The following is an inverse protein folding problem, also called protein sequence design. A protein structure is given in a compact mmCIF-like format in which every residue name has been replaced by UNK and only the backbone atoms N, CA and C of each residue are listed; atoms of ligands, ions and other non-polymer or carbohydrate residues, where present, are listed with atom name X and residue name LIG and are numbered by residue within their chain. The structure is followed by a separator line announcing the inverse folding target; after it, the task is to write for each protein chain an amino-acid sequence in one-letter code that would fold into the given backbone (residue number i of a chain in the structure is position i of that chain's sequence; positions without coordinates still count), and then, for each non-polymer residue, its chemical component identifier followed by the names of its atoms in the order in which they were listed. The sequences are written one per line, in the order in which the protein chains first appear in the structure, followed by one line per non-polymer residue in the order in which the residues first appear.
data_IF_129832832291
#
_entry.id   IF_129832832291
#
_cell.length_a   1.000
_cell.length_b   1.000
_cell.length_c   1.000
_cell.angle_alpha   90.00
_cell.angle_beta   90.00
_cell.angle_gamma   90.00
#
_symmetry.space_group_name_H-M   'P 1'
#
loop_
_entity.id
_entity.type
_entity.pdbx_description
1 polymer ?
#
# COMPACT_ATOMS: atom_id res chain seq x y z
N UNK A 1 11.19 -10.52 6.91
CA UNK A 1 12.22 -9.47 7.93
C UNK A 1 12.08 -8.28 6.88
N UNK A 2 13.14 -8.07 5.59
CA UNK A 2 12.49 -6.85 5.07
C UNK A 2 11.20 -6.04 4.78
N UNK A 3 10.49 -7.18 4.25
CA UNK A 3 9.33 -6.59 4.43
C UNK A 3 8.71 -5.74 5.52
N UNK A 4 8.91 -6.68 6.64
CA UNK A 4 8.11 -6.13 8.01
C UNK A 4 8.75 -4.56 8.09
N UNK A 5 9.87 -4.62 8.04
CA UNK A 5 10.98 -3.42 8.11
C UNK A 5 10.26 -2.05 7.63
N UNK A 6 10.15 -2.20 6.12
CA UNK A 6 9.80 -1.52 5.38
C UNK A 6 8.38 -1.01 5.98
N UNK A 7 7.69 -2.04 6.01
CA UNK A 7 6.02 -1.68 6.49
C UNK A 7 6.14 -0.87 8.01
N UNK A 8 6.58 -1.58 8.77
CA UNK A 8 6.80 -0.50 10.31
C UNK A 8 7.04 0.48 10.00
N UNK A 9 8.51 0.51 9.89
CA UNK A 9 8.71 1.85 8.95
C UNK A 9 8.17 3.21 8.61
N UNK A 10 7.28 2.57 7.49
CA UNK A 10 6.77 3.49 6.34
C UNK A 10 4.99 3.70 7.32
N UNK A 11 4.44 2.79 8.14
CA UNK A 11 3.46 3.03 8.56
C UNK A 11 3.61 4.06 10.20
N UNK A 12 4.83 4.09 10.70
CA UNK A 12 5.52 5.14 11.44
C UNK A 12 5.35 6.51 11.30
N UNK A 13 5.56 6.11 9.86
CA UNK A 13 5.75 7.96 9.00
C UNK A 13 4.25 8.18 8.53
N UNK A 14 3.47 7.37 7.90
CA UNK A 14 2.33 7.96 7.89
C UNK A 14 1.38 7.73 9.00
N UNK A 15 1.53 7.16 10.86
CA UNK A 15 0.95 7.95 11.64
C UNK A 15 1.54 9.11 11.92
N UNK A 16 3.16 9.35 11.89
CA UNK A 16 3.89 11.08 12.90
C UNK A 16 3.71 11.69 11.77
N UNK A 17 3.46 11.55 10.42
CA UNK A 17 3.62 13.11 9.47
C UNK A 17 2.20 13.62 9.86
N UNK A 18 2.57 15.27 9.52
CA UNK A 18 1.75 16.23 9.70
C UNK A 18 0.80 16.23 8.27
N UNK A 19 1.48 16.43 7.20
CA UNK A 19 1.34 16.45 5.93
C UNK A 19 -0.15 15.51 5.40
N UNK A 20 -1.01 16.04 5.36
CA UNK A 20 -2.34 15.90 4.38
C UNK A 20 -2.27 15.03 3.41
N UNK A 21 -1.70 13.55 3.91
CA UNK A 21 -1.90 12.51 2.16
C UNK A 21 -2.86 12.21 1.32
N UNK A 22 -4.11 12.54 2.10
CA UNK A 22 -5.55 12.35 1.21
C UNK A 22 -5.36 13.07 -0.43
N UNK A 23 -4.53 13.99 -0.56
CA UNK A 23 -4.64 14.48 -1.56
C UNK A 23 -3.75 13.80 -2.67
N UNK A 24 -3.17 12.92 -2.27
CA UNK A 24 -2.35 11.50 -3.05
C UNK A 24 -3.32 10.22 -3.32
N UNK A 25 -4.19 10.42 -2.72
CA UNK A 25 -5.68 9.42 -3.57
C UNK A 25 -5.85 9.08 -4.85
N UNK A 26 -5.72 9.83 -5.36
CA UNK A 26 -6.08 9.90 -6.65
C UNK A 26 -4.66 9.74 -7.53
N UNK A 27 -3.40 10.14 -7.08
CA UNK A 27 -2.59 8.83 -7.65
C UNK A 27 -2.25 7.63 -7.78
N UNK A 28 -2.12 7.41 -6.06
CA UNK A 28 -2.20 6.00 -5.87
C UNK A 28 -3.48 5.13 -6.79
N UNK A 29 -4.40 5.71 -6.40
CA UNK A 29 -5.42 4.98 -7.41
C UNK A 29 -5.20 4.32 -8.88
N UNK A 30 -4.54 5.42 -9.08
CA UNK A 30 -4.55 5.74 -10.73
C UNK A 30 -2.99 4.49 -10.85
N UNK A 31 -1.99 4.84 -10.02
CA UNK A 31 -0.63 4.05 -10.11
C UNK A 31 -0.81 2.82 -9.78
N UNK A 32 -1.76 2.51 -8.92
CA UNK A 32 -2.13 1.01 -8.36
C UNK A 32 -3.02 0.32 -9.66
N UNK A 33 -3.70 0.91 -10.55
CA UNK A 33 -4.23 0.19 -11.49
C UNK A 33 -3.85 -0.08 -13.17
N UNK A 34 -2.81 1.05 -13.29
CA UNK A 34 -1.42 1.21 -13.90
C UNK A 34 -0.88 -0.01 -13.89
N UNK A 35 -1.08 -0.43 -12.26
CA UNK A 35 0.42 -1.69 -12.08
C UNK A 35 -0.32 -2.64 -12.42
N UNK A 36 -1.68 -2.74 -12.69
CA UNK A 36 -2.37 -4.64 -12.03
C UNK A 36 -2.50 -4.34 -13.50
N UNK A 37 -2.84 -3.73 -14.86
CA UNK A 37 -2.68 -3.24 -16.24
C UNK A 37 -1.57 -3.85 -16.68
N UNK A 38 -0.39 -2.78 -16.22
CA UNK A 38 1.37 -3.84 -16.56
C UNK A 38 1.35 -5.10 -16.33
N UNK A 39 0.75 -5.82 -15.32
CA UNK A 39 1.01 -7.01 -14.63
C UNK A 39 0.03 -7.94 -15.50
N UNK A 40 -0.94 -7.48 -16.13
CA UNK A 40 -1.52 -8.58 -16.86
C UNK A 40 -1.15 -8.35 -18.67
N UNK A 41 -0.36 -7.52 -18.97
CA UNK A 41 0.08 -7.71 -19.88
C UNK A 41 1.67 -8.48 -20.13
N UNK A 42 2.19 -8.12 -18.80
CA UNK A 42 3.15 -9.02 -18.78
C UNK A 42 3.14 -10.60 -18.73
N UNK A 43 1.81 -10.68 -17.90
CA UNK A 43 1.58 -12.10 -18.05
C UNK A 43 1.00 -13.31 -19.40
N UNK A 44 1.34 -12.15 -20.28
CA UNK A 44 1.02 -12.49 -21.53
C UNK A 44 2.44 -12.68 -22.62
N UNK A 45 3.18 -11.22 -22.00
CA UNK A 45 4.28 -10.87 -23.20
C UNK A 45 5.69 -11.98 -22.59
N UNK A 46 5.66 -11.46 -21.25
CA UNK A 46 6.81 -12.75 -20.58
C UNK A 46 7.87 -11.66 -20.39
N UNK A 47 7.70 -10.53 -20.96
CA UNK A 47 9.40 -9.67 -20.57
C UNK A 47 9.81 -9.65 -19.40
N UNK A 48 11.26 -10.20 -19.51
CA UNK A 48 11.64 -10.09 -17.69
C UNK A 48 11.75 -8.42 -17.35
N UNK A 49 12.15 -7.59 -18.51
CA UNK A 49 12.62 -6.18 -18.24
C UNK A 49 11.07 -5.61 -17.49
N UNK A 50 9.65 -5.91 -18.17
CA UNK A 50 8.60 -5.53 -17.58
C UNK A 50 8.41 -6.04 -16.34
N UNK A 51 8.39 -7.33 -15.92
CA UNK A 51 8.46 -7.71 -14.97
C UNK A 51 9.71 -6.75 -13.75
N UNK A 52 10.52 -6.44 -14.15
CA UNK A 52 11.43 -5.71 -13.25
C UNK A 52 11.05 -4.28 -12.87
N UNK A 53 10.06 -3.98 -13.76
CA UNK A 53 9.76 -2.51 -13.53
C UNK A 53 8.58 -2.62 -12.49
N UNK A 54 7.86 -3.44 -13.44
CA UNK A 54 6.20 -3.91 -12.08
C UNK A 54 6.54 -4.60 -10.63
N UNK A 55 7.79 -4.95 -10.43
CA UNK A 55 8.67 -5.09 -9.29
C UNK A 55 8.78 -4.07 -8.27
N UNK A 56 9.43 -3.20 -9.21
CA UNK A 56 10.16 -2.03 -8.11
C UNK A 56 9.13 -1.31 -8.30
N UNK A 57 8.14 -0.97 -9.03
CA UNK A 57 7.11 0.10 -9.11
C UNK A 57 6.06 -0.65 -7.66
N UNK A 58 6.06 -2.07 -8.17
CA UNK A 58 5.20 -2.48 -6.43
C UNK A 58 5.41 -2.00 -5.17
N UNK A 59 6.85 -2.24 -4.89
CA UNK A 59 7.36 -1.84 -3.50
C UNK A 59 7.28 -0.19 -3.47
N UNK A 60 7.42 0.69 -4.37
CA UNK A 60 7.22 2.45 -4.52
C UNK A 60 5.91 2.35 -4.01
N UNK A 61 5.34 1.65 -4.70
CA UNK A 61 3.71 2.61 -4.98
C UNK A 61 2.96 1.84 -3.31
N UNK A 62 2.90 0.65 -3.11
CA UNK A 62 2.49 -0.10 -2.45
C UNK A 62 3.09 0.39 -0.89
N UNK A 63 4.52 1.41 -0.92
CA UNK A 63 5.06 1.13 0.72
C UNK A 63 4.44 2.85 0.45
N UNK A 64 3.84 3.42 -1.11
CA UNK A 64 3.16 4.67 -0.37
C UNK A 64 1.87 5.12 -0.24
N UNK A 65 0.93 3.95 -0.39
CA UNK A 65 -0.45 3.36 0.00
C UNK A 65 0.22 2.89 1.37
N UNK A 66 0.89 2.20 2.23
CA UNK A 66 0.85 1.80 4.10
C UNK A 66 0.67 2.78 4.36
N UNK A 67 1.77 4.14 3.67
CA UNK A 67 2.21 5.51 4.46
C UNK A 67 0.78 6.20 4.58
N UNK A 68 0.02 6.38 3.54
CA UNK A 68 -1.43 7.29 2.81
C UNK A 68 -2.64 6.07 4.01
N UNK A 69 -2.37 4.69 3.72
CA UNK A 69 -3.62 4.33 4.74
C UNK A 69 -3.35 4.40 6.21
N UNK A 70 -2.68 4.45 6.63
CA UNK A 70 -2.18 4.49 8.14
C UNK A 70 -2.52 6.09 8.28
N UNK A 71 -2.23 7.04 7.81
CA UNK A 71 -2.48 8.45 7.95
C UNK A 71 -3.93 8.88 7.89
N UNK A 72 -4.84 8.04 6.84
CA UNK A 72 -6.15 8.13 6.61
C UNK A 72 -6.81 7.24 7.68
N UNK A 73 -6.18 6.41 8.33
CA UNK A 73 -6.98 5.52 9.51
C UNK A 73 -6.81 6.83 10.81
N UNK A 74 -5.50 7.68 11.04
CA UNK A 74 -5.13 8.64 11.81
C UNK A 74 -6.50 9.53 12.04
N UNK A 75 -6.71 10.15 10.74
CA UNK A 75 -7.27 11.24 10.20
C UNK A 75 -9.05 10.58 10.77
N UNK A 76 -9.71 9.47 10.10
CA UNK A 76 -10.76 9.11 10.57
C UNK A 76 -10.90 8.72 11.65
N UNK A 77 -10.01 8.52 13.06
CA UNK A 77 -10.35 8.05 14.10
C UNK A 77 -10.27 9.48 15.32
N UNK A 78 -9.77 10.26 14.91
CA UNK A 78 -10.19 11.95 15.12
C UNK A 78 -11.03 12.64 14.81
N UNK A 79 -12.26 12.09 13.69
CA UNK A 79 -13.35 12.50 12.81
C UNK A 79 -14.65 11.81 14.19
N UNK A 80 -14.27 10.79 14.44
CA UNK A 80 -15.46 9.65 14.10
C UNK A 80 -15.11 9.47 16.29
N UNK A 81 -14.26 10.67 16.70
CA UNK A 81 -14.03 10.52 18.49
C UNK A 81 -15.47 10.99 19.09
N UNK A 82 -16.23 11.28 18.44
CA UNK A 82 -17.10 12.15 19.41
C UNK A 82 -18.86 11.70 18.92
N UNK A 83 -18.82 10.67 18.74
CA UNK A 83 -20.55 10.41 18.30
C UNK A 83 -20.62 9.15 17.50
N UNK A 84 -19.83 8.23 17.19
CA UNK A 84 -20.06 6.64 16.49
C UNK A 84 -19.70 5.91 16.30
N UNK A 85 -19.50 5.15 17.58
CA UNK A 85 -18.75 3.65 17.84
C UNK A 85 -19.01 2.72 16.72
N UNK A 86 -19.97 2.65 16.13
CA UNK A 86 -20.45 1.52 15.15
C UNK A 86 -20.06 1.87 14.15
N UNK A 87 -19.96 3.35 13.39
CA UNK A 87 -19.09 3.83 12.09
C UNK A 87 -18.14 3.23 12.26
N UNK A 88 -17.20 3.49 13.62
CA UNK A 88 -15.81 3.54 13.94
C UNK A 88 -15.38 2.32 13.82
N UNK A 89 -15.98 1.15 14.51
CA UNK A 89 -15.47 -0.23 14.06
C UNK A 89 -15.67 -0.91 12.63
N UNK A 90 -16.44 -0.68 11.82
CA UNK A 90 -16.87 -0.83 10.22
C UNK A 90 -15.64 -0.32 9.78
N UNK A 91 -14.84 1.22 10.03
CA UNK A 91 -14.00 1.57 9.18
C UNK A 91 -12.86 1.05 9.77
N UNK A 92 -12.54 0.82 11.09
CA UNK A 92 -11.74 -0.28 11.56
C UNK A 92 -11.28 -1.23 10.99
N UNK A 93 -12.31 -2.04 10.52
CA UNK A 93 -12.42 -3.57 9.52
C UNK A 93 -11.71 -2.95 8.64
N UNK A 94 -12.20 -2.32 7.53
CA UNK A 94 -11.80 -1.96 6.32
C UNK A 94 -10.47 -1.25 6.90
N UNK A 95 -10.37 -0.44 7.43
CA UNK A 95 -8.75 -0.05 7.23
C UNK A 95 -7.69 -0.86 7.49
N UNK A 96 -8.08 -2.16 8.66
CA UNK A 96 -6.82 -3.08 8.77
C UNK A 96 -6.87 -4.05 7.64
N UNK A 97 -8.14 -4.17 6.45
CA UNK A 97 -8.25 -5.12 5.71
C UNK A 97 -7.06 -4.05 4.64
N UNK A 98 -7.40 -3.08 4.32
CA UNK A 98 -6.55 -2.57 3.63
C UNK A 98 -5.01 -2.46 3.83
N UNK A 99 -4.45 -2.25 4.77
CA UNK A 99 -3.42 -2.21 5.45
C UNK A 99 -2.88 -3.58 5.34
N UNK A 100 -3.62 -4.57 5.34
CA UNK A 100 -2.71 -6.00 4.99
C UNK A 100 -3.00 -6.38 3.99
N UNK A 101 -3.44 -5.88 3.17
CA UNK A 101 -3.54 -6.42 1.26
C UNK A 101 -2.02 -5.65 1.48
N UNK A 102 -1.91 -4.13 1.38
CA UNK A 102 -0.67 -3.20 1.15
C UNK A 102 0.29 -3.99 1.75
N UNK A 103 0.18 -5.03 2.69
CA UNK A 103 1.23 -5.63 3.52
C UNK A 103 1.92 -6.75 2.71
N UNK A 104 0.55 -7.71 2.18
CA UNK A 104 0.78 -8.74 1.46
C UNK A 104 1.55 -8.42 0.40
N UNK A 105 1.01 -7.24 -0.85
CA UNK A 105 1.49 -7.13 -2.02
C UNK A 105 2.94 -6.31 -1.97
N UNK A 106 3.61 -5.70 -1.24
CA UNK A 106 4.72 -5.21 -0.92
C UNK A 106 5.52 -6.65 -0.68
N UNK A 107 4.96 -7.27 0.26
CA UNK A 107 5.53 -9.18 0.62
C UNK A 107 5.70 -9.71 -0.33
N UNK A 108 4.56 -9.43 -1.63
CA UNK A 108 4.87 -10.48 -2.55
C UNK A 108 5.67 -9.57 -3.61
N UNK A 109 6.29 -8.47 -4.35
CA UNK A 109 6.74 -7.70 -4.72
C UNK A 109 8.36 -7.81 -4.08
N UNK A 110 8.21 -7.74 -2.99
CA UNK A 110 9.79 -7.56 -2.30
C UNK A 110 9.94 -9.32 -2.30
N UNK A 111 9.11 -10.53 -2.33
CA UNK A 111 9.82 -11.71 -2.55
C UNK A 111 9.84 -12.10 -4.05
N UNK A 112 9.26 -11.24 -4.82
CA UNK A 112 9.58 -11.50 -6.17
C UNK A 112 11.19 -11.08 -6.64
N UNK A 113 11.75 -10.16 -6.46
CA UNK A 113 12.97 -8.98 -5.95
C UNK A 113 14.21 -10.17 -5.57
N UNK A 114 13.63 -10.96 -4.28
CA UNK A 114 14.43 -11.93 -4.09
C UNK A 114 14.28 -13.20 -4.11
N UNK A 115 13.19 -13.61 -5.04
CA UNK A 115 12.92 -15.22 -5.89
C UNK A 115 13.58 -15.18 -6.81
N UNK A 116 13.78 -14.32 -7.52
CA UNK A 116 14.86 -13.90 -8.69
C UNK A 116 16.08 -14.26 -8.34
N UNK A 117 16.74 -14.94 -7.69
CA UNK A 117 17.99 -15.56 -7.41
C UNK A 117 17.92 -16.68 -7.23
N UNK A 118 17.69 -17.59 -8.35
CA UNK A 118 18.24 -18.65 -8.47
C UNK A 118 17.95 -19.13 -10.32
#
# INVERSE_FOLDING_TARGET
MITLTIFVVTAIYGYTTQEDLSSYRRFFMIALISLIILSIINAFMGVGMLEWVITIGGVVIFTGLIAYDVNRMKFISYQLADGDNEAMEKMGIIGALNLYLDFINLFIYILRIFGRKK
#
